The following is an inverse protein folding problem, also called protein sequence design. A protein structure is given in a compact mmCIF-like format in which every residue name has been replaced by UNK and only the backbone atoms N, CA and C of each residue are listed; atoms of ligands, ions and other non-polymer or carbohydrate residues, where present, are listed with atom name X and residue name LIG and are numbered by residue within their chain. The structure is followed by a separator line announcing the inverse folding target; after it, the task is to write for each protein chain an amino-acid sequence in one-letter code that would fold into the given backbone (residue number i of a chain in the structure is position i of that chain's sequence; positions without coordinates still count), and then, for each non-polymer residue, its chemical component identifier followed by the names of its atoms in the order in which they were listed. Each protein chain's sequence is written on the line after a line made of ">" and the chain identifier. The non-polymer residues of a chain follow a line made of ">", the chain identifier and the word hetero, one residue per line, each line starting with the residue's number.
data_IF_998512794085
#
_entry.id   IF_998512794085
#
_cell.length_a   1.000
_cell.length_b   1.000
_cell.length_c   1.000
_cell.angle_alpha   90.00
_cell.angle_beta   90.00
_cell.angle_gamma   90.00
#
_symmetry.space_group_name_H-M   'P 1'
#
loop_
_entity.id
_entity.type
_entity.pdbx_description
1 polymer ?
#
# COMPACT_ATOMS: atom_id res chain seq x y z
N UNK A 1 -8.04 -13.58 8.66
CA UNK A 1 -8.73 -12.29 7.92
C UNK A 1 -8.26 -12.21 6.56
N UNK A 2 -8.91 -11.92 5.94
CA UNK A 2 -8.77 -11.83 4.39
C UNK A 2 -8.13 -10.47 4.02
N UNK A 3 -7.49 -10.40 3.57
CA UNK A 3 -6.54 -9.32 2.83
C UNK A 3 -7.44 -8.92 1.77
N UNK A 4 -7.33 -7.65 2.10
CA UNK A 4 -8.47 -6.99 1.06
C UNK A 4 -7.73 -6.58 -0.14
N UNK A 5 -6.86 -7.03 -0.41
CA UNK A 5 -5.65 -6.54 -1.58
C UNK A 5 -4.91 -7.89 -1.81
N UNK A 6 -4.29 -8.14 -3.27
CA UNK A 6 -3.46 -9.38 -3.08
C UNK A 6 -2.22 -9.05 -3.98
N UNK A 7 -0.79 -10.11 -3.58
CA UNK A 7 -0.03 -9.89 -4.60
C UNK A 7 0.16 -9.56 -5.80
N UNK A 8 0.76 -8.74 -6.63
CA UNK A 8 0.78 -8.26 -7.87
C UNK A 8 -0.29 -7.36 -8.31
N UNK A 9 -1.38 -6.98 -7.08
CA UNK A 9 -2.47 -5.71 -7.46
C UNK A 9 -1.82 -4.60 -7.22
N UNK A 10 -2.05 -3.57 -8.01
CA UNK A 10 -1.75 -2.04 -7.98
C UNK A 10 -2.39 -1.65 -7.28
N UNK A 11 -1.59 -0.78 -6.48
CA UNK A 11 -2.21 -0.02 -5.44
C UNK A 11 -1.92 1.17 -5.40
N UNK A 12 -2.58 2.56 -4.85
CA UNK A 12 -2.10 3.55 -4.82
C UNK A 12 -1.94 4.28 -3.46
N UNK A 13 -1.32 4.84 -2.77
CA UNK A 13 -1.28 5.32 -1.45
C UNK A 13 -2.72 6.32 -1.21
N UNK A 14 -3.12 5.88 -0.24
CA UNK A 14 -4.29 6.24 0.58
C UNK A 14 -3.46 7.90 1.11
N UNK A 15 -3.47 9.36 0.59
CA UNK A 15 -3.38 10.55 1.32
C UNK A 15 -3.76 10.75 2.48
N UNK A 16 -3.18 10.29 3.62
CA UNK A 16 -3.52 11.00 4.99
C UNK A 16 -2.71 11.71 5.55
N UNK A 17 -3.18 12.94 5.04
CA UNK A 17 -2.75 14.58 5.11
C UNK A 17 -2.87 15.42 4.32
N UNK A 18 -3.55 16.55 4.92
CA UNK A 18 -4.11 17.79 3.83
C UNK A 18 -3.00 18.59 3.42
N UNK A 19 -1.83 17.90 3.07
CA UNK A 19 -1.15 18.74 2.18
C UNK A 19 -0.26 18.24 0.89
N UNK A 20 0.06 18.84 0.14
CA UNK A 20 1.07 19.00 -1.35
C UNK A 20 -0.04 18.22 -2.07
N UNK A 21 0.58 18.45 -3.63
CA UNK A 21 -0.95 18.30 -4.71
C UNK A 21 -0.35 16.93 -5.58
N UNK A 22 -1.24 16.94 -6.54
CA UNK A 22 -1.54 16.67 -7.37
C UNK A 22 -0.67 15.10 -7.93
N UNK A 23 -1.80 14.29 -7.76
CA UNK A 23 -1.52 12.73 -8.20
C UNK A 23 -0.33 12.24 -8.81
N UNK A 24 0.76 12.78 -9.01
CA UNK A 24 1.99 12.15 -10.51
C UNK A 24 1.64 10.45 -10.31
N UNK A 25 1.50 9.90 -11.24
CA UNK A 25 1.31 8.67 -11.93
C UNK A 25 2.89 7.80 -10.93
N UNK A 26 3.71 8.62 -10.75
CA UNK A 26 4.51 8.00 -9.94
C UNK A 26 4.14 7.26 -8.52
N UNK A 27 2.89 7.60 -8.18
CA UNK A 27 2.61 6.96 -6.68
C UNK A 27 1.55 5.47 -6.68
N UNK A 28 1.85 4.99 -8.06
CA UNK A 28 1.74 3.66 -8.20
C UNK A 28 2.25 2.48 -7.61
N UNK A 29 1.65 1.51 -6.91
CA UNK A 29 2.14 0.70 -6.30
C UNK A 29 2.45 -0.80 -6.28
N UNK A 30 2.78 -1.57 -6.83
CA UNK A 30 2.50 -3.23 -6.74
C UNK A 30 2.98 -4.06 -5.17
N UNK A 31 1.28 -4.78 -4.96
CA UNK A 31 2.24 -5.59 -3.41
C UNK A 31 3.03 -6.45 -3.94
N UNK A 32 4.21 -6.68 -3.48
CA UNK A 32 4.53 -7.94 -3.53
C UNK A 32 5.09 -8.81 -2.68
N UNK A 33 4.00 -8.51 -1.35
CA UNK A 33 4.26 -9.53 0.07
C UNK A 33 2.91 -8.82 0.89
N UNK A 34 2.20 -10.00 0.88
CA UNK A 34 1.22 -9.93 2.22
C UNK A 34 2.27 -10.25 3.57
N UNK A 35 1.87 -9.24 4.29
CA UNK A 35 2.68 -9.34 6.04
C UNK A 35 1.39 -9.53 6.93
N UNK A 36 1.31 -10.67 7.51
CA UNK A 36 0.42 -11.76 8.68
C UNK A 36 0.48 -10.32 9.60
N UNK A 37 -0.94 -10.28 10.24
CA UNK A 37 -0.89 -8.97 11.20
C UNK A 37 0.13 -9.06 12.06
N UNK A 38 0.95 -8.20 12.31
CA UNK A 38 1.69 -7.83 14.05
C UNK A 38 0.34 -7.73 14.80
N UNK A 39 1.41 -7.52 15.93
CA UNK A 39 0.84 -7.73 17.46
C UNK A 39 -0.02 -6.43 17.38
N UNK A 40 -0.96 -6.01 16.66
CA UNK A 40 -1.74 -4.80 16.71
C UNK A 40 -3.12 -5.53 15.96
N UNK A 41 -3.13 -6.31 15.20
CA UNK A 41 -4.24 -7.02 14.78
C UNK A 41 -4.38 -6.52 13.41
N UNK A 42 -3.57 -5.78 12.31
CA UNK A 42 -3.90 -5.11 11.30
C UNK A 42 -2.72 -5.60 10.39
N UNK A 43 -3.30 -5.69 9.00
CA UNK A 43 -3.17 -6.46 7.72
C UNK A 43 -1.55 -5.47 7.42
N UNK A 44 -0.44 -6.09 7.29
CA UNK A 44 0.77 -5.03 6.07
C UNK A 44 0.51 -5.52 5.04
N UNK A 45 1.14 -4.75 4.14
CA UNK A 45 1.40 -5.02 2.78
C UNK A 45 2.91 -4.42 2.77
N UNK A 46 3.89 -5.09 1.74
CA UNK A 46 4.89 -4.66 0.89
C UNK A 46 4.31 -4.39 -0.51
N UNK A 47 4.81 -3.21 -0.66
CA UNK A 47 3.97 -2.30 -1.97
C UNK A 47 5.89 -1.67 -2.84
N UNK A 48 5.93 -2.20 -3.77
CA UNK A 48 6.90 -2.08 -4.40
C UNK A 48 6.52 -0.83 -5.72
N UNK A 49 7.53 0.40 -6.38
CA UNK A 49 7.13 0.91 -7.40
C UNK A 49 8.89 1.46 -7.78
N UNK A 50 8.78 0.87 -8.90
CA UNK A 50 10.53 0.72 -9.53
C UNK A 50 11.45 0.18 -8.63
N UNK A 51 12.45 1.12 -8.26
CA UNK A 51 13.49 0.33 -7.32
C UNK A 51 12.92 0.89 -5.44
N UNK A 52 11.85 1.26 -5.22
CA UNK A 52 11.89 1.59 -3.95
C UNK A 52 10.69 0.30 -3.14
N UNK A 53 10.68 -0.35 -2.27
CA UNK A 53 9.90 -0.93 -0.94
C UNK A 53 9.57 -0.57 -0.19
N UNK A 54 8.36 -0.42 0.23
CA UNK A 54 7.63 0.17 1.07
C UNK A 54 6.98 -1.12 2.17
N UNK A 55 6.90 -0.75 3.44
CA UNK A 55 5.88 -1.74 4.24
C UNK A 55 4.50 -0.19 4.58
N UNK A 56 3.66 -0.72 4.21
CA UNK A 56 2.07 0.13 4.63
C UNK A 56 0.57 -0.94 5.22
N UNK A 57 0.24 -0.21 5.52
CA UNK A 57 -0.72 -0.43 6.18
C UNK A 57 -2.50 -0.80 5.07
N UNK A 58 -3.09 -1.30 5.05
CA UNK A 58 -4.21 -1.74 5.10
C UNK A 58 -5.30 -0.58 4.51
N UNK A 59 -5.51 0.58 5.58
CA UNK A 59 -5.87 1.94 5.12
C UNK A 59 -4.64 3.13 4.93
N UNK A 60 -3.61 2.80 4.58
CA UNK A 60 -3.14 3.48 3.92
C UNK A 60 -2.78 3.24 2.80
N UNK A 61 -3.44 2.28 1.97
CA UNK A 61 -3.73 2.25 0.15
C UNK A 61 -4.70 2.26 0.12
N UNK A 62 -5.48 2.33 -0.94
CA UNK A 62 -6.50 2.14 -1.93
C UNK A 62 -5.90 1.62 -3.60
N UNK A 63 -6.65 1.01 -4.41
CA UNK A 63 -7.09 0.27 -5.58
C UNK A 63 -6.19 1.72 -6.05
N UNK A 64 -5.57 0.85 -7.08
CA UNK A 64 -5.47 1.87 -8.43
C UNK A 64 -6.09 2.72 -9.28
#
# INVERSE_FOLDING_TARGET
>A
MSHKFKIGQRVRRAQIGYTAPKSDISDVFEIVRLVPEDQTGEPFYRIKSGSSERAVREGEITEA
#
